data_IF_084200641344
#
_entry.id   IF_084200641344
#
_cell.length_a   1.000
_cell.length_b   1.000
_cell.length_c   1.000
_cell.angle_alpha   90.00
_cell.angle_beta   90.00
_cell.angle_gamma   90.00
#
_symmetry.space_group_name_H-M   'P 1'
#
loop_
_entity.id
_entity.type
_entity.pdbx_description
1 polymer ?
#
# COMPACT_ATOMS: atom_id res chain seq x y z
N UNK A 1 -6.21 20.81 22.90
CA UNK A 1 -6.60 19.88 22.65
C UNK A 1 -5.33 19.04 22.47
N UNK A 2 -5.48 17.55 22.93
CA UNK A 2 -4.73 16.58 22.84
C UNK A 2 -5.46 16.02 21.60
N UNK A 3 -4.78 15.80 20.19
CA UNK A 3 -4.93 14.67 19.82
C UNK A 3 -4.28 13.43 19.85
N UNK A 4 -5.04 12.09 19.78
CA UNK A 4 -4.87 11.15 19.50
C UNK A 4 -3.89 10.49 17.91
N UNK A 5 -2.71 10.49 17.94
CA UNK A 5 -2.07 9.76 16.52
C UNK A 5 -2.09 8.69 16.63
N UNK A 6 -2.60 7.46 15.74
CA UNK A 6 -1.87 6.41 15.44
C UNK A 6 -0.75 6.86 15.28
N UNK A 7 0.12 6.10 15.82
CA UNK A 7 1.81 5.85 15.88
C UNK A 7 1.86 5.19 14.63
N UNK A 8 1.29 3.56 14.75
CA UNK A 8 1.77 2.34 14.26
C UNK A 8 0.40 1.57 14.17
N UNK A 9 0.26 1.12 12.83
CA UNK A 9 -0.78 0.05 12.30
C UNK A 9 -0.26 -0.89 11.77
N UNK A 10 -0.58 -2.43 12.48
CA UNK A 10 0.07 -3.19 11.39
C UNK A 10 -1.71 -3.99 10.88
N UNK A 11 -1.54 -4.42 9.92
CA UNK A 11 -2.78 -5.16 9.16
C UNK A 11 -2.11 -6.29 8.71
N UNK A 12 -2.84 -7.41 9.30
CA UNK A 12 -2.20 -8.74 9.06
C UNK A 12 -3.77 -8.71 7.75
N UNK A 13 -3.13 -9.65 6.49
CA UNK A 13 -4.11 -10.09 5.43
C UNK A 13 -3.58 -11.41 5.53
N UNK A 14 -4.56 -12.53 5.03
CA UNK A 14 -4.12 -13.63 4.88
C UNK A 14 -5.00 -13.78 3.13
N UNK A 15 -4.84 -14.47 2.70
CA UNK A 15 -5.07 -15.62 1.49
C UNK A 15 -4.98 -14.52 -0.32
N UNK A 16 -3.62 -13.55 0.34
CA UNK A 16 -3.31 -12.61 -1.19
C UNK A 16 -2.42 -13.64 -1.78
N UNK A 17 -3.04 -13.37 -3.05
CA UNK A 17 -2.42 -14.20 -4.15
C UNK A 17 -1.62 -13.25 -5.14
N UNK A 18 -2.18 -11.84 -5.14
CA UNK A 18 -0.41 -10.72 -5.55
C UNK A 18 -0.72 -9.41 -4.94
N UNK A 19 0.50 -9.11 -5.22
CA UNK A 19 0.62 -7.82 -4.82
C UNK A 19 1.15 -6.73 -5.88
N UNK A 20 0.16 -5.48 -6.12
CA UNK A 20 0.95 -4.70 -6.98
C UNK A 20 1.40 -3.62 -6.19
N UNK A 21 2.19 -2.95 -6.47
CA UNK A 21 2.69 -1.22 -5.98
C UNK A 21 3.17 -0.89 -7.01
N UNK A 22 2.52 0.40 -7.05
CA UNK A 22 2.75 1.24 -8.16
C UNK A 22 3.61 2.25 -7.91
N UNK A 23 4.13 2.48 -9.24
CA UNK A 23 5.18 3.95 -9.57
C UNK A 23 4.56 4.81 -8.65
N UNK A 24 5.66 5.65 -8.07
CA UNK A 24 5.73 6.70 -7.61
C UNK A 24 5.32 8.11 -8.81
N UNK A 25 4.16 8.60 -8.18
CA UNK A 25 4.01 10.15 -9.19
C UNK A 25 3.35 10.96 -7.77
N UNK A 26 3.87 12.30 -8.41
CA UNK A 26 3.14 13.83 -8.31
C UNK A 26 1.65 13.32 -8.34
N UNK A 27 0.98 14.00 -7.09
CA UNK A 27 -0.38 14.12 -7.36
C UNK A 27 -0.70 15.87 -7.53
N UNK A 28 -1.87 16.02 -7.61
CA UNK A 28 -2.12 17.66 -7.81
C UNK A 28 -1.76 18.84 -7.11
N UNK A 29 -1.65 18.18 -5.63
CA UNK A 29 -1.12 19.16 -4.45
C UNK A 29 0.08 19.21 -4.02
N UNK A 30 0.93 18.35 -5.27
CA UNK A 30 2.42 18.13 -5.09
C UNK A 30 2.83 17.84 -3.84
N UNK A 31 2.67 16.81 -4.01
CA UNK A 31 2.49 15.67 -2.33
C UNK A 31 3.11 14.65 -3.30
N UNK A 32 3.71 13.28 -3.43
CA UNK A 32 3.79 12.12 -3.77
C UNK A 32 2.76 11.31 -3.33
N UNK A 33 2.70 10.24 -4.50
CA UNK A 33 1.81 9.05 -4.00
C UNK A 33 2.49 7.90 -4.40
N UNK A 34 1.85 6.81 -3.75
CA UNK A 34 2.15 5.61 -4.33
C UNK A 34 0.60 4.32 -3.60
N UNK A 35 0.39 3.81 -4.37
CA UNK A 35 -0.74 2.73 -4.13
C UNK A 35 -0.35 1.26 -3.78
N UNK A 36 -0.61 0.27 -3.03
CA UNK A 36 -0.64 -0.97 -2.70
C UNK A 36 -0.96 -1.54 -2.85
N UNK A 37 -1.94 -2.15 -4.15
CA UNK A 37 -3.65 -3.30 -3.90
C UNK A 37 -3.03 -4.33 -3.74
N UNK A 38 -3.82 -5.12 -2.90
CA UNK A 38 -3.92 -6.96 -2.27
C UNK A 38 -4.88 -7.01 -3.64
N UNK A 39 -4.59 -8.49 -4.13
CA UNK A 39 -5.89 -9.34 -4.85
C UNK A 39 -5.56 -10.27 -4.51
N UNK A 40 -7.18 -10.87 -4.54
CA UNK A 40 -7.65 -12.03 -3.79
C UNK A 40 -7.82 -13.32 -4.69
N UNK A 41 -8.57 -14.11 -4.35
CA UNK A 41 -9.01 -15.40 -5.37
C UNK A 41 -10.00 -14.56 -6.51
N UNK A 42 -10.01 -14.82 -8.08
CA UNK A 42 -10.74 -14.30 -9.05
C UNK A 42 -12.10 -14.82 -8.39
N UNK A 43 -12.78 -13.49 -8.59
CA UNK A 43 -14.50 -13.80 -7.95
C UNK A 43 -15.01 -13.83 -9.35
N UNK A 44 -14.93 -13.38 -10.69
CA UNK A 44 -15.53 -13.28 -11.83
C UNK A 44 -14.52 -13.30 -13.25
N UNK A 45 -14.68 -14.42 -14.15
CA UNK A 45 -13.66 -14.76 -15.18
C UNK A 45 -12.84 -14.61 -15.26
N UNK A 46 -12.11 -15.00 -14.18
CA UNK A 46 -10.57 -15.47 -14.00
C UNK A 46 -9.81 -14.46 -13.23
N UNK A 47 -9.96 -13.44 -13.71
CA UNK A 47 -9.18 -12.26 -13.20
C UNK A 47 -9.13 -12.09 -11.59
N UNK A 48 -7.99 -12.20 -10.82
CA UNK A 48 -7.94 -11.74 -9.71
C UNK A 48 -8.70 -10.31 -9.74
N UNK A 49 -8.87 -10.50 -8.44
CA UNK A 49 -9.79 -9.17 -7.53
C UNK A 49 -9.39 -8.48 -6.31
N UNK A 50 -8.97 -7.02 -6.61
CA UNK A 50 -8.76 -6.19 -6.33
C UNK A 50 -9.68 -6.16 -4.10
N UNK A 51 -9.22 -6.92 -3.24
CA UNK A 51 -9.76 -6.33 -2.42
C UNK A 51 -9.92 -5.42 -1.38
N UNK A 52 -8.51 -5.63 -1.09
CA UNK A 52 -7.81 -4.50 -0.22
C UNK A 52 -7.00 -3.29 -1.13
N UNK A 53 -6.49 -2.04 -0.44
CA UNK A 53 -6.50 -0.65 -1.34
C UNK A 53 -5.42 0.16 -0.05
N UNK A 54 -4.38 0.13 -0.39
CA UNK A 54 -3.63 1.49 0.82
C UNK A 54 -3.13 2.43 -0.60
N UNK A 55 -3.58 3.79 0.09
CA UNK A 55 -3.18 4.64 -0.23
C UNK A 55 -2.51 5.64 -0.12
N UNK A 56 -0.76 5.36 -0.36
CA UNK A 56 0.58 6.01 1.09
C UNK A 56 0.92 7.33 0.16
N UNK A 57 1.11 8.61 0.90
CA UNK A 57 0.90 10.31 0.40
C UNK A 57 2.01 10.54 1.41
N UNK A 58 2.95 10.85 0.69
CA UNK A 58 4.40 11.67 1.61
C UNK A 58 4.66 13.51 0.34
N UNK A 59 5.13 14.24 1.43
CA UNK A 59 6.04 15.47 1.03
C UNK A 59 6.98 14.94 -0.28
N UNK A 60 7.80 14.12 0.05
CA UNK A 60 9.20 13.52 -0.16
C UNK A 60 9.15 12.28 -0.79
N UNK A 61 9.52 12.28 -1.89
CA UNK A 61 9.49 11.07 -2.63
C UNK A 61 9.82 9.85 -1.94
N UNK A 62 11.00 9.53 -1.51
CA UNK A 62 12.22 8.58 -1.22
C UNK A 62 10.94 7.76 0.21
N UNK A 63 10.52 8.72 1.00
CA UNK A 63 9.60 8.14 1.88
C UNK A 63 8.61 6.69 1.54
N UNK A 64 8.52 6.80 0.15
CA UNK A 64 7.66 6.20 -0.37
C UNK A 64 8.32 5.01 -1.07
N UNK A 65 9.71 4.73 -0.66
CA UNK A 65 10.81 3.70 -1.34
C UNK A 65 9.73 2.09 -0.75
N UNK A 66 9.99 1.07 -1.30
CA UNK A 66 9.46 -0.04 -0.75
C UNK A 66 10.85 -0.53 -0.72
N UNK A 67 11.55 -0.88 0.96
CA UNK A 67 12.34 -1.38 1.27
C UNK A 67 12.79 -2.95 1.10
N UNK A 68 13.67 -3.45 0.70
CA UNK A 68 13.30 -4.75 0.40
C UNK A 68 13.52 -5.30 2.47
N UNK A 69 12.64 -6.42 2.62
CA UNK A 69 12.61 -6.99 4.08
C UNK A 69 14.18 -7.33 4.67
N UNK A 70 14.38 -6.68 5.52
CA UNK A 70 15.96 -6.77 6.24
C UNK A 70 15.97 -7.97 7.46
N UNK A 71 14.91 -9.00 7.04
CA UNK A 71 14.71 -10.15 7.78
C UNK A 71 14.46 -11.06 7.70
N UNK A 72 15.69 -12.33 7.83
CA UNK A 72 15.62 -13.43 7.38
C UNK A 72 14.61 -14.24 8.52
N UNK A 73 13.75 -15.31 8.39
CA UNK A 73 12.98 -16.13 9.31
C UNK A 73 14.36 -17.25 9.42
#
# INVERSE_FOLDING_TARGET
MSSISIVHQKLDIEDVRLINVSDIVQDTDGEWIRIVKFYGDPVVNGAPTAFAEIACRSANKDDLTIQAPGFKY
#
